data_IF_611317992105
#
_entry.id   IF_611317992105
#
_cell.length_a   1.000
_cell.length_b   1.000
_cell.length_c   1.000
_cell.angle_alpha   90.00
_cell.angle_beta   90.00
_cell.angle_gamma   90.00
#
_symmetry.space_group_name_H-M   'P 1'
#
loop_
_entity.id
_entity.type
_entity.pdbx_description
1 polymer ?
#
# COMPACT_ATOMS: atom_id res chain seq x y z
N UNK A 1 9.72 20.73 -2.32
CA UNK A 1 9.84 19.24 -3.26
C UNK A 1 9.11 18.20 -1.78
N UNK A 2 8.15 18.09 -1.90
CA UNK A 2 7.61 17.09 -0.58
C UNK A 2 7.47 15.77 -1.51
N UNK A 3 8.80 14.57 -0.90
CA UNK A 3 8.15 12.91 -0.95
C UNK A 3 7.32 12.48 0.02
N UNK A 4 6.17 11.77 -0.75
CA UNK A 4 5.13 11.14 0.29
C UNK A 4 5.96 10.18 1.02
N UNK A 5 5.01 9.82 1.82
CA UNK A 5 4.94 9.16 2.89
C UNK A 5 4.28 7.96 2.61
N UNK A 6 5.10 6.81 2.53
CA UNK A 6 4.48 5.47 1.95
C UNK A 6 4.61 4.38 3.39
N UNK A 7 3.24 3.64 3.20
CA UNK A 7 2.62 2.58 4.23
C UNK A 7 2.37 1.33 3.76
N UNK A 8 3.15 0.62 4.13
CA UNK A 8 2.50 -1.03 3.26
C UNK A 8 2.25 -1.71 4.26
N UNK A 9 0.75 -2.29 4.47
CA UNK A 9 -0.32 -3.03 5.40
C UNK A 9 -0.69 -4.33 5.30
N UNK A 10 -0.16 -4.99 5.79
CA UNK A 10 -0.68 -6.80 5.61
C UNK A 10 -2.01 -7.08 5.79
N UNK A 11 -2.95 -7.89 5.26
CA UNK A 11 -3.96 -8.49 5.05
C UNK A 11 -4.61 -9.04 6.81
N UNK A 12 -5.55 -8.19 6.86
CA UNK A 12 -6.21 -8.91 8.09
C UNK A 12 -6.30 -10.08 8.74
N UNK A 13 -6.17 -10.90 9.82
CA UNK A 13 -6.75 -11.96 10.30
C UNK A 13 -8.01 -12.42 9.72
N UNK A 14 -9.08 -11.22 9.81
CA UNK A 14 -10.37 -11.83 9.71
C UNK A 14 -10.65 -12.15 7.76
N UNK A 15 -9.54 -11.60 7.05
CA UNK A 15 -10.04 -11.61 5.62
C UNK A 15 -8.91 -12.59 5.17
N UNK A 16 -7.96 -13.74 5.80
CA UNK A 16 -7.15 -14.39 5.98
C UNK A 16 -8.27 -15.62 6.13
N UNK A 17 -8.72 -15.22 7.31
CA UNK A 17 -9.56 -16.49 7.66
C UNK A 17 -10.90 -16.59 6.78
N UNK A 18 -11.04 -15.92 6.03
CA UNK A 18 -12.60 -15.62 4.63
C UNK A 18 -11.35 -16.31 3.69
N UNK A 19 -10.10 -16.48 3.44
CA UNK A 19 -9.78 -16.89 2.24
C UNK A 19 -9.13 -15.93 1.08
N UNK A 20 -9.06 -14.74 1.96
CA UNK A 20 -8.74 -13.77 0.74
C UNK A 20 -7.58 -13.04 1.58
N UNK A 21 -6.46 -12.53 0.77
CA UNK A 21 -5.66 -11.83 1.08
C UNK A 21 -5.55 -10.16 0.27
N UNK A 22 -5.91 -8.92 1.04
CA UNK A 22 -5.61 -7.17 0.73
C UNK A 22 -4.54 -7.06 1.16
N UNK A 23 -3.23 -6.71 0.11
CA UNK A 23 -2.71 -5.24 0.68
C UNK A 23 -3.02 -4.03 0.79
N UNK A 24 -3.13 -3.19 1.63
CA UNK A 24 -3.64 -1.94 1.54
C UNK A 24 -1.58 -0.98 1.52
N UNK A 25 -1.35 0.26 0.29
CA UNK A 25 -0.17 0.77 0.38
C UNK A 25 -1.10 2.27 0.38
N UNK A 26 -0.72 2.69 1.59
CA UNK A 26 -1.03 4.18 1.54
C UNK A 26 -0.39 5.18 1.39
N UNK A 27 -0.43 6.27 0.56
CA UNK A 27 0.58 7.12 0.38
C UNK A 27 0.01 8.23 1.14
N UNK A 28 0.45 9.07 2.08
CA UNK A 28 0.03 10.60 2.98
C UNK A 28 0.87 11.80 1.92
N UNK A 29 0.75 12.95 1.95
CA UNK A 29 1.55 13.91 2.06
C UNK A 29 2.00 13.98 0.23
N UNK A 30 1.13 14.64 -0.78
CA UNK A 30 1.43 15.04 -1.88
C UNK A 30 1.28 16.48 -2.04
N UNK A 31 1.66 17.56 -2.41
CA UNK A 31 1.22 18.93 -1.94
C UNK A 31 0.66 19.40 -3.59
N UNK A 32 1.21 18.83 -4.69
CA UNK A 32 0.81 18.62 -6.14
C UNK A 32 0.51 17.48 -6.97
N UNK A 33 -0.68 17.28 -7.40
CA UNK A 33 -0.95 17.08 -8.94
C UNK A 33 -0.55 15.53 -8.86
N UNK A 34 -1.44 14.36 -7.92
CA UNK A 34 -1.52 12.97 -8.79
C UNK A 34 -2.04 12.22 -9.46
N UNK A 35 -2.22 11.80 -10.27
CA UNK A 35 -3.37 10.86 -11.17
C UNK A 35 -2.88 9.46 -10.37
N UNK A 36 -4.04 9.02 -9.34
CA UNK A 36 -3.89 7.81 -9.73
C UNK A 36 -5.38 7.44 -8.55
N UNK A 37 -5.68 6.22 -8.90
CA UNK A 37 -6.93 5.69 -8.22
C UNK A 37 -7.37 5.92 -6.88
N UNK A 38 -8.67 6.64 -6.79
CA UNK A 38 -9.23 6.49 -5.58
C UNK A 38 -8.72 7.67 -4.77
N UNK A 39 -9.03 8.85 -5.43
CA UNK A 39 -8.43 10.51 -4.57
C UNK A 39 -9.52 10.77 -3.56
N UNK A 40 -8.89 10.91 -2.24
CA UNK A 40 -9.66 11.66 -1.33
C UNK A 40 -9.15 13.36 -1.00
N UNK A 41 -9.40 14.48 -1.67
CA UNK A 41 -9.02 15.60 -1.31
C UNK A 41 -9.53 15.86 0.51
N UNK A 42 -8.54 16.68 1.09
CA UNK A 42 -8.70 17.48 2.55
C UNK A 42 -7.69 18.57 2.36
N UNK A 43 -8.22 19.47 2.69
CA UNK A 43 -7.31 20.97 3.11
C UNK A 43 -5.56 20.75 2.43
N UNK A 44 -5.50 20.24 1.42
CA UNK A 44 -4.60 21.05 0.42
C UNK A 44 -3.59 19.79 0.33
N UNK A 45 -3.84 18.69 1.13
CA UNK A 45 -3.19 17.58 1.37
C UNK A 45 -3.55 16.52 0.83
N UNK A 46 -3.16 16.19 -0.14
CA UNK A 46 -3.04 14.69 -1.52
C UNK A 46 -2.71 13.42 -0.34
N UNK A 47 -3.84 12.69 -0.63
CA UNK A 47 -3.62 11.02 0.06
C UNK A 47 -4.05 10.43 -1.15
N UNK A 48 -3.23 8.94 -1.27
CA UNK A 48 -3.48 7.95 -2.68
C UNK A 48 -3.37 6.53 -1.64
N UNK A 49 -4.44 5.51 -1.58
CA UNK A 49 -4.34 4.44 -1.68
C UNK A 49 -4.30 3.68 -2.85
N UNK A 50 -3.80 2.40 -2.73
CA UNK A 50 -3.57 1.24 -3.73
C UNK A 50 -3.99 -0.13 -2.72
N UNK A 51 -4.51 -0.73 -3.54
CA UNK A 51 -4.74 -2.33 -2.96
C UNK A 51 -4.69 -3.02 -3.48
N UNK A 52 -3.96 -4.51 -2.94
CA UNK A 52 -3.75 -5.88 -3.83
C UNK A 52 -4.24 -6.77 -3.23
N UNK A 53 -5.69 -7.54 -4.35
CA UNK A 53 -6.18 -8.38 -3.53
C UNK A 53 -5.53 -9.62 -4.15
N UNK A 54 -5.61 -10.55 -3.32
CA UNK A 54 -4.95 -11.98 -3.49
C UNK A 54 -5.62 -13.15 -2.69
N UNK A 55 -5.39 -14.18 -3.14
CA UNK A 55 -6.33 -15.27 -2.54
C UNK A 55 -5.54 -15.53 -1.47
N UNK A 56 -5.65 -15.89 -0.34
CA UNK A 56 -5.00 -16.43 1.36
C UNK A 56 -3.82 -17.82 0.62
N UNK A 57 -3.90 -18.22 -0.32
CA UNK A 57 -2.94 -19.56 -0.61
C UNK A 57 -1.83 -18.50 -1.56
N UNK A 58 -1.94 -17.66 -2.09
CA UNK A 58 -0.72 -17.03 -2.60
C UNK A 58 -0.33 -15.57 -1.86
N UNK A 59 -0.74 -15.32 -0.85
CA UNK A 59 -0.06 -14.46 0.34
C UNK A 59 0.77 -15.87 0.99
N UNK A 60 0.33 -16.85 1.45
CA UNK A 60 1.44 -17.83 1.92
C UNK A 60 2.43 -18.55 1.69
N UNK A 61 2.17 -18.31 -0.13
CA UNK A 61 3.37 -18.34 -0.82
C UNK A 61 4.43 -17.59 -0.96
N UNK A 62 3.90 -15.92 -0.84
CA UNK A 62 4.54 -15.17 -0.79
C UNK A 62 5.66 -14.94 0.24
N UNK A 63 6.96 -14.50 -0.27
CA UNK A 63 7.54 -13.59 1.24
C UNK A 63 8.14 -11.91 1.56
N UNK A 64 7.68 -11.60 0.32
CA UNK A 64 7.85 -10.72 0.46
C UNK A 64 7.07 -9.56 -0.48
N UNK A 65 6.43 -9.07 -0.16
CA UNK A 65 5.53 -7.97 -1.04
C UNK A 65 6.21 -6.24 -1.11
N UNK A 66 6.25 -5.68 -2.19
CA UNK A 66 6.22 -4.25 -2.39
C UNK A 66 5.30 -3.54 -3.16
N UNK A 67 4.99 -2.60 -2.52
CA UNK A 67 4.40 -1.33 -3.40
C UNK A 67 5.70 -0.03 -3.93
N UNK A 68 5.77 -0.01 -5.08
CA UNK A 68 6.26 0.92 -5.98
C UNK A 68 5.26 2.45 -6.24
N UNK A 69 6.09 3.33 -5.60
CA UNK A 69 5.64 4.59 -5.21
C UNK A 69 6.34 5.43 -6.92
N UNK A 70 4.95 5.87 -7.90
CA UNK A 70 6.09 7.45 -8.52
C UNK A 70 5.72 8.20 -8.42
N UNK A 71 6.39 9.62 -8.21
CA UNK A 71 5.93 11.05 -7.67
C UNK A 71 7.03 11.85 -8.44
N UNK A 72 6.77 12.67 -9.49
CA UNK A 72 7.62 13.06 -10.21
C UNK A 72 9.33 12.30 -10.74
N UNK A 73 10.52 13.23 -10.55
CA UNK A 73 11.56 11.88 -10.62
C UNK A 73 11.71 11.16 -9.23
N UNK A 74 10.64 10.71 -8.24
CA UNK A 74 11.71 10.18 -7.16
C UNK A 74 10.63 8.86 -7.10
N UNK A 75 11.07 7.73 -7.28
CA UNK A 75 10.19 6.23 -6.62
C UNK A 75 10.88 5.91 -5.73
N UNK A 76 9.79 5.63 -4.96
CA UNK A 76 10.28 4.85 -3.50
C UNK A 76 9.17 3.97 -3.57
N UNK A 77 10.05 2.83 -2.74
CA UNK A 77 9.68 1.30 -2.95
C UNK A 77 9.26 1.05 -1.49
N UNK A 78 8.47 0.91 -0.87
CA UNK A 78 7.85 0.10 0.75
C UNK A 78 7.73 -1.54 0.65
N UNK A 79 8.65 -1.86 1.50
CA UNK A 79 8.43 -3.46 1.36
C UNK A 79 7.78 -3.93 2.43
N UNK A 80 7.25 -5.20 2.70
CA UNK A 80 6.56 -5.89 4.04
C UNK A 80 7.16 -7.03 3.62
N UNK A 81 7.95 -7.94 4.88
CA UNK A 81 7.72 -9.50 4.60
C UNK A 81 5.96 -9.80 5.50
N UNK A 82 6.14 -11.04 4.87
CA UNK A 82 4.70 -11.72 5.48
C UNK A 82 5.88 -12.62 6.83
N UNK A 83 6.49 -13.01 7.36
CA UNK A 83 6.94 -12.99 8.54
C UNK A 83 7.04 -12.30 9.79
N UNK A 84 6.81 -11.07 9.48
CA UNK A 84 6.61 -9.84 10.34
C UNK A 84 5.27 -9.42 10.57
N UNK A 85 4.43 -10.54 9.52
CA UNK A 85 2.79 -9.49 10.11
C UNK A 85 2.19 -10.91 11.00
N UNK A 86 2.90 -12.05 10.87
CA UNK A 86 2.70 -13.26 12.01
C UNK A 86 2.41 -12.75 13.76
N UNK A 87 1.68 -12.25 14.16
CA UNK A 87 1.68 -12.00 15.63
C UNK A 87 -0.09 -12.14 15.84
#
# INVERSE_FOLDING_TARGET
>A
RTVPSVSLLPPSSEQLSGGLATLACLLTEVTEGVQTSSEEEKSGRYSSSSTLSLSQERWMKGELYSCKVLHHDHSQTQSLHRSQCEG
#
